data_IF_250793418044
#
_entry.id   IF_250793418044
#
_cell.length_a   1.000
_cell.length_b   1.000
_cell.length_c   1.000
_cell.angle_alpha   90.00
_cell.angle_beta   90.00
_cell.angle_gamma   90.00
#
_symmetry.space_group_name_H-M   'P 1'
#
loop_
_entity.id
_entity.type
_entity.pdbx_description
1 polymer ?
#
# COMPACT_ATOMS: atom_id res chain seq x y z
N UNK A 1 24.85 2.38 24.55
CA UNK A 1 25.47 1.77 23.84
C UNK A 1 25.10 0.81 22.70
N UNK A 2 25.05 0.57 21.41
CA UNK A 2 24.57 0.14 20.27
C UNK A 2 24.56 -1.67 20.96
N UNK A 3 23.46 -1.86 21.41
CA UNK A 3 23.20 -3.05 21.69
C UNK A 3 23.18 -4.16 20.70
N UNK A 4 24.15 -4.81 20.31
CA UNK A 4 23.86 -5.83 19.37
C UNK A 4 23.37 -6.73 19.71
N UNK A 5 22.46 -7.35 18.85
CA UNK A 5 21.66 -9.18 19.08
C UNK A 5 22.82 -10.06 18.87
N UNK A 6 22.23 -11.38 19.22
CA UNK A 6 23.51 -12.51 18.93
C UNK A 6 23.64 -12.41 17.76
N UNK A 7 23.07 -12.94 16.58
CA UNK A 7 23.18 -12.81 15.05
C UNK A 7 23.77 -12.08 15.02
N UNK A 8 24.22 -10.74 15.27
CA UNK A 8 24.46 -9.52 14.49
C UNK A 8 26.18 -9.38 15.27
N UNK A 9 26.11 -9.61 16.11
CA UNK A 9 27.75 -9.72 16.98
C UNK A 9 28.22 -10.84 16.70
N UNK A 10 27.43 -12.14 15.59
CA UNK A 10 28.67 -13.35 14.99
C UNK A 10 28.72 -12.80 13.65
N UNK A 11 28.06 -12.19 13.22
CA UNK A 11 28.21 -11.67 11.57
C UNK A 11 29.35 -10.60 11.78
N UNK A 12 29.16 -9.83 12.75
CA UNK A 12 31.12 -9.15 13.07
C UNK A 12 32.08 -9.73 13.61
N UNK A 13 31.85 -10.98 14.05
CA UNK A 13 32.58 -11.62 14.62
C UNK A 13 33.15 -12.45 12.98
N UNK A 14 32.56 -12.84 12.24
CA UNK A 14 32.81 -13.40 11.02
C UNK A 14 33.81 -13.14 10.41
N UNK A 15 33.22 -11.25 10.16
CA UNK A 15 34.26 -10.35 9.02
C UNK A 15 35.42 -10.26 10.21
N UNK A 16 35.35 -9.61 11.17
CA UNK A 16 36.05 -9.57 11.94
C UNK A 16 37.82 -10.16 12.19
N UNK A 17 37.26 -11.41 11.95
CA UNK A 17 38.33 -12.74 11.75
C UNK A 17 38.74 -13.44 10.56
N UNK A 18 38.72 -11.83 9.39
CA UNK A 18 38.26 -12.33 8.31
C UNK A 18 39.43 -10.90 8.04
N UNK A 19 39.84 -10.72 6.31
CA UNK A 19 40.90 -9.19 6.09
C UNK A 19 40.00 -8.06 5.58
N UNK A 20 38.31 -8.75 5.97
CA UNK A 20 37.30 -7.73 5.23
C UNK A 20 36.70 -6.72 6.80
N UNK A 21 36.35 -5.75 6.19
CA UNK A 21 35.70 -5.01 7.65
C UNK A 21 34.15 -4.93 7.43
N UNK A 22 32.72 -4.53 7.99
CA UNK A 22 31.52 -4.73 8.25
C UNK A 22 31.15 -3.85 9.34
N UNK A 23 30.24 -3.12 8.69
CA UNK A 23 29.24 -1.59 9.25
C UNK A 23 27.86 -2.19 8.79
N UNK A 24 27.06 -1.87 10.28
CA UNK A 24 25.87 -1.33 9.97
C UNK A 24 25.56 0.40 9.34
N UNK A 25 24.79 0.11 8.54
CA UNK A 25 24.75 1.90 7.98
C UNK A 25 23.30 1.95 7.63
N UNK A 26 22.94 3.41 7.34
CA UNK A 26 21.70 3.61 7.04
C UNK A 26 20.49 3.74 7.60
N UNK A 27 19.22 3.52 7.72
CA UNK A 27 18.08 3.49 8.07
C UNK A 27 18.29 2.46 9.49
N UNK A 28 18.92 1.85 9.80
CA UNK A 28 19.28 1.12 11.24
C UNK A 28 20.02 1.80 12.19
N UNK A 29 20.99 2.16 11.38
CA UNK A 29 21.76 3.34 12.43
C UNK A 29 21.17 4.60 12.74
N UNK A 30 20.26 5.09 11.52
CA UNK A 30 19.49 6.20 12.29
C UNK A 30 18.56 5.91 13.38
N UNK A 31 17.65 4.74 13.32
CA UNK A 31 16.85 4.01 13.79
C UNK A 31 17.14 3.76 15.83
N UNK A 32 18.95 2.99 15.56
CA UNK A 32 19.27 3.21 16.91
C UNK A 32 20.38 4.40 17.42
N UNK A 33 20.07 5.18 16.74
CA UNK A 33 20.69 7.14 17.42
C UNK A 33 19.27 7.45 17.96
N UNK A 34 18.25 7.24 17.27
CA UNK A 34 17.03 7.94 17.54
C UNK A 34 16.28 7.23 18.53
N UNK A 35 17.22 5.68 19.48
CA UNK A 35 16.22 5.00 20.57
C UNK A 35 14.72 3.85 19.88
N UNK A 36 15.11 3.59 18.51
CA UNK A 36 14.18 2.88 17.90
C UNK A 36 14.76 1.50 17.63
N UNK A 37 14.12 0.35 17.60
CA UNK A 37 14.84 -0.78 17.59
C UNK A 37 14.53 -1.03 15.85
N UNK A 38 15.55 -1.25 14.68
CA UNK A 38 15.69 -1.73 13.89
C UNK A 38 15.01 -2.58 13.17
N UNK A 39 13.63 -2.99 12.06
CA UNK A 39 13.56 -4.55 11.68
C UNK A 39 14.12 -5.00 10.92
N UNK A 40 15.19 -4.12 10.11
CA UNK A 40 16.18 -4.34 8.62
C UNK A 40 17.35 -4.02 9.49
N UNK A 41 18.27 -4.99 9.08
CA UNK A 41 19.51 -4.55 9.37
C UNK A 41 20.72 -4.70 7.82
N UNK A 42 20.97 -2.89 7.36
CA UNK A 42 21.58 -3.10 6.37
C UNK A 42 23.49 -2.77 6.63
N UNK A 43 24.18 -3.50 5.99
CA UNK A 43 25.56 -3.69 6.31
C UNK A 43 26.49 -3.73 5.13
N UNK A 44 27.55 -2.89 5.26
CA UNK A 44 28.26 -2.74 4.22
C UNK A 44 30.03 -3.43 4.75
N UNK A 45 30.35 -3.51 3.53
CA UNK A 45 31.74 -4.57 3.58
C UNK A 45 32.69 -3.96 2.79
N UNK A 46 34.06 -3.78 2.80
CA UNK A 46 35.19 -4.10 1.59
C UNK A 46 35.22 -5.59 0.87
N UNK A 47 34.39 -6.70 1.06
CA UNK A 47 34.44 -7.87 0.90
C UNK A 47 33.41 -7.59 -0.62
N UNK A 48 33.68 -7.71 -1.62
CA UNK A 48 32.92 -8.49 -2.55
C UNK A 48 31.94 -9.58 -2.61
N UNK A 49 31.04 -9.33 -3.44
CA UNK A 49 29.88 -10.65 -3.00
C UNK A 49 30.07 -12.25 -3.24
N UNK A 50 31.45 -12.59 -3.53
CA UNK A 50 31.27 -13.56 -3.68
C UNK A 50 32.22 -14.33 -2.49
N UNK A 51 32.71 -13.37 -1.53
CA UNK A 51 33.88 -13.43 -0.30
C UNK A 51 32.84 -13.61 0.67
N UNK A 52 32.15 -12.86 0.34
CA UNK A 52 31.31 -12.38 1.56
C UNK A 52 29.83 -13.56 1.54
N UNK A 53 29.71 -13.96 0.27
CA UNK A 53 29.22 -15.31 0.20
C UNK A 53 29.79 -16.44 0.62
N UNK A 54 30.80 -17.06 0.81
CA UNK A 54 31.67 -17.95 1.20
C UNK A 54 32.40 -17.88 2.40
N UNK A 55 32.34 -16.68 3.25
CA UNK A 55 32.40 -16.52 5.05
C UNK A 55 30.89 -16.71 5.63
N UNK A 56 29.61 -16.44 4.56
CA UNK A 56 28.63 -16.99 5.46
C UNK A 56 28.41 -18.17 4.87
N UNK A 57 28.58 -18.85 4.94
CA UNK A 57 28.14 -20.17 4.14
C UNK A 57 29.00 -21.16 5.07
N UNK A 58 30.40 -20.89 4.75
CA UNK A 58 31.32 -21.31 6.17
C UNK A 58 30.47 -21.63 7.80
N UNK A 59 29.49 -20.96 8.08
CA UNK A 59 29.17 -19.60 9.36
C UNK A 59 27.57 -20.45 9.47
N UNK A 60 27.01 -21.06 8.69
CA UNK A 60 25.58 -21.24 9.03
C UNK A 60 24.71 -20.47 8.33
N UNK A 61 25.13 -19.72 7.90
CA UNK A 61 24.14 -18.15 7.18
C UNK A 61 23.73 -19.06 5.92
N UNK A 62 22.28 -19.20 5.82
CA UNK A 62 21.05 -19.09 4.39
C UNK A 62 21.91 -17.97 3.86
N UNK A 63 22.73 -17.93 2.70
CA UNK A 63 22.07 -17.10 1.18
C UNK A 63 21.46 -16.60 0.70
N UNK A 64 20.69 -15.55 0.22
CA UNK A 64 19.85 -15.04 -1.02
C UNK A 64 20.61 -14.35 -1.51
N UNK A 65 20.65 -14.82 -3.04
CA UNK A 65 21.71 -13.72 -4.09
C UNK A 65 20.66 -13.11 -4.68
N UNK A 66 19.53 -12.37 -4.03
CA UNK A 66 18.37 -11.52 -4.26
C UNK A 66 19.41 -10.21 -4.42
N UNK A 67 20.02 -9.78 -5.41
CA UNK A 67 20.84 -8.29 -5.44
C UNK A 67 22.18 -7.74 -5.87
N UNK A 68 22.40 -9.16 -6.40
CA UNK A 68 23.96 -9.00 -6.97
C UNK A 68 24.24 -8.50 -7.81
N UNK A 69 23.23 -8.27 -8.99
CA UNK A 69 23.12 -6.72 -9.90
C UNK A 69 23.92 -5.75 -9.54
N UNK A 70 23.76 -5.48 -7.86
CA UNK A 70 23.76 -4.44 -7.04
C UNK A 70 25.21 -4.41 -6.21
N UNK A 71 25.45 -5.67 -6.23
CA UNK A 71 26.68 -5.98 -5.00
C UNK A 71 25.77 -6.20 -3.83
N UNK A 72 25.04 -6.54 -3.57
CA UNK A 72 24.44 -7.02 -2.59
C UNK A 72 23.96 -8.37 -2.36
N UNK A 73 24.44 -9.17 -0.93
CA UNK A 73 23.75 -10.32 -0.83
C UNK A 73 22.75 -10.16 0.52
N UNK A 74 21.90 -11.37 0.77
CA UNK A 74 21.01 -11.15 2.05
C UNK A 74 21.75 -12.50 2.63
N UNK A 75 22.00 -12.02 3.98
CA UNK A 75 22.08 -13.50 4.65
C UNK A 75 20.90 -13.57 5.93
N UNK A 76 20.79 -14.67 6.12
CA UNK A 76 19.48 -15.35 6.34
C UNK A 76 19.99 -16.00 7.85
N UNK A 77 19.60 -15.79 9.01
CA UNK A 77 19.23 -16.64 10.31
C UNK A 77 18.24 -16.54 11.21
N UNK A 78 17.70 -17.66 11.55
CA UNK A 78 16.47 -17.17 12.91
C UNK A 78 15.42 -16.23 12.54
N UNK A 79 15.03 -16.52 11.20
CA UNK A 79 14.23 -15.50 10.58
C UNK A 79 14.43 -14.05 10.58
N UNK A 80 15.73 -13.65 10.51
CA UNK A 80 16.29 -12.58 10.69
C UNK A 80 17.03 -12.10 9.41
N UNK A 81 17.04 -11.15 8.84
CA UNK A 81 17.36 -11.12 7.37
C UNK A 81 18.42 -9.69 7.79
N UNK A 82 19.64 -10.02 6.94
CA UNK A 82 21.18 -8.99 7.05
C UNK A 82 21.66 -8.89 5.39
N UNK A 83 21.21 -7.44 4.85
CA UNK A 83 21.36 -6.89 3.75
C UNK A 83 22.97 -6.34 3.56
N UNK A 84 23.73 -6.94 3.34
CA UNK A 84 25.45 -6.97 2.56
C UNK A 84 25.53 -6.83 1.70
N UNK A 85 26.01 -5.18 1.49
CA UNK A 85 26.46 -4.84 0.40
C UNK A 85 27.70 -4.49 -0.03
N UNK A 86 28.65 -4.63 -0.94
CA UNK A 86 30.18 -4.10 -1.07
C UNK A 86 30.28 -2.47 -1.31
N UNK A 87 31.08 -2.19 -0.52
CA UNK A 87 31.63 -0.75 -0.96
C UNK A 87 31.48 -0.56 -2.30
N UNK A 88 30.87 0.59 -2.83
CA UNK A 88 30.97 1.12 -3.95
C UNK A 88 30.56 2.03 -4.75
N UNK A 89 31.01 3.06 -5.49
CA UNK A 89 31.11 3.90 -6.17
C UNK A 89 30.07 3.81 -7.34
N UNK A 90 29.05 4.89 -7.45
CA UNK A 90 28.77 5.14 -9.10
C UNK A 90 29.41 6.07 -9.96
N UNK A 91 29.70 5.15 -11.00
CA UNK A 91 29.78 5.49 -12.12
C UNK A 91 29.25 5.74 -13.10
N UNK A 92 29.42 6.78 -14.29
CA UNK A 92 28.70 6.86 -14.89
C UNK A 92 27.54 7.57 -15.85
N UNK A 93 27.10 9.09 -15.89
CA UNK A 93 26.16 9.63 -15.85
C UNK A 93 25.64 9.32 -17.34
N UNK A 94 24.27 8.66 -17.56
CA UNK A 94 23.23 8.70 -18.67
C UNK A 94 22.22 9.51 -18.18
N UNK A 95 22.06 10.49 -18.81
CA UNK A 95 20.83 12.08 -18.41
C UNK A 95 19.65 11.08 -18.36
N UNK A 96 19.00 10.94 -17.50
CA UNK A 96 17.76 10.34 -16.68
C UNK A 96 17.56 8.69 -16.32
N UNK A 97 18.42 7.86 -16.28
CA UNK A 97 18.95 6.83 -15.85
C UNK A 97 19.81 6.59 -14.55
N UNK A 98 19.59 5.16 -13.69
CA UNK A 98 20.66 4.79 -12.80
C UNK A 98 22.39 5.13 -13.23
N UNK A 99 22.91 4.91 -12.65
CA UNK A 99 24.42 4.92 -13.02
C UNK A 99 24.92 3.69 -13.64
N UNK A 100 25.43 4.39 -14.83
CA UNK A 100 25.76 2.66 -15.47
C UNK A 100 26.46 1.78 -15.42
N UNK A 101 27.50 1.61 -14.39
CA UNK A 101 28.46 1.28 -13.97
C UNK A 101 28.34 1.54 -12.82
N UNK A 102 28.47 0.69 -11.22
CA UNK A 102 28.95 0.17 -9.97
C UNK A 102 30.36 -0.03 -9.70
N UNK A 103 31.23 0.63 -9.62
CA UNK A 103 32.81 0.48 -9.17
C UNK A 103 32.94 0.30 -8.00
N UNK A 104 33.43 -0.96 -7.49
CA UNK A 104 33.63 -1.32 -6.18
C UNK A 104 35.00 -0.28 -5.78
N UNK A 105 35.13 -0.33 -4.66
CA UNK A 105 35.97 0.97 -3.63
C UNK A 105 36.04 0.13 -2.40
N UNK A 106 37.04 0.55 -1.89
CA UNK A 106 38.06 -0.21 -0.93
C UNK A 106 37.88 0.35 0.24
N UNK A 107 37.43 1.58 0.43
CA UNK A 107 36.49 2.92 1.54
C UNK A 107 35.61 3.13 1.57
N UNK A 108 35.26 2.71 2.90
CA UNK A 108 33.35 3.26 3.64
C UNK A 108 32.99 4.60 3.30
N UNK A 109 34.20 5.69 3.40
CA UNK A 109 33.64 7.12 3.10
C UNK A 109 33.07 7.66 1.87
N UNK A 110 33.54 6.19 0.85
CA UNK A 110 32.73 6.28 -0.63
C UNK A 110 31.69 5.69 -0.84
N UNK A 111 31.26 4.71 -0.20
CA UNK A 111 30.13 4.06 -0.26
C UNK A 111 28.98 5.25 0.95
N UNK A 112 29.55 5.95 1.44
CA UNK A 112 28.58 6.88 2.65
C UNK A 112 28.35 8.09 1.68
N UNK A 113 29.31 8.70 0.81
CA UNK A 113 29.17 9.92 0.30
C UNK A 113 28.15 9.53 -1.03
N UNK A 114 27.83 8.78 -1.66
CA UNK A 114 26.51 8.31 -2.74
C UNK A 114 25.45 7.86 -1.92
N UNK A 115 25.35 8.25 -0.59
CA UNK A 115 23.99 8.17 -0.44
C UNK A 115 23.05 8.95 -0.13
N UNK A 116 21.64 8.87 -0.31
CA UNK A 116 20.72 9.82 -0.26
C UNK A 116 20.71 11.36 1.07
N UNK A 117 21.03 10.66 1.90
CA UNK A 117 20.74 11.68 3.24
C UNK A 117 21.82 11.92 4.33
N UNK A 118 22.19 12.58 4.39
CA UNK A 118 22.91 13.25 5.88
C UNK A 118 22.99 11.99 6.89
N UNK A 119 21.61 12.35 7.43
CA UNK A 119 20.93 11.38 8.40
C UNK A 119 20.72 9.39 8.32
N UNK A 120 21.18 8.75 7.07
CA UNK A 120 21.67 8.06 6.59
C UNK A 120 23.05 7.31 6.12
N UNK A 121 24.21 8.37 5.95
CA UNK A 121 24.90 8.08 5.77
C UNK A 121 26.48 7.95 6.64
N UNK A 122 25.66 7.47 8.01
CA UNK A 122 26.22 6.91 9.58
C UNK A 122 26.92 5.85 9.55
N UNK A 123 27.75 5.40 9.56
CA UNK A 123 28.11 3.89 9.48
C UNK A 123 28.59 3.30 11.34
N UNK A 124 28.24 2.12 11.85
CA UNK A 124 28.49 1.94 12.99
C UNK A 124 29.37 -0.02 12.76
N UNK A 125 30.57 0.19 13.49
CA UNK A 125 31.02 -1.24 13.80
C UNK A 125 31.27 -1.06 15.46
N UNK A 126 31.33 -2.02 16.01
CA UNK A 126 31.50 -2.72 17.59
C UNK A 126 33.15 -2.34 17.66
N UNK A 127 33.78 -2.25 16.80
CA UNK A 127 35.21 -2.01 17.41
C UNK A 127 36.04 -0.79 16.89
N UNK A 128 35.15 -0.15 16.08
CA UNK A 128 35.26 1.19 15.52
C UNK A 128 34.26 2.69 15.84
N UNK A 129 33.80 2.03 16.83
CA UNK A 129 32.68 3.00 16.79
C UNK A 129 31.54 3.69 15.68
N UNK A 130 31.22 4.54 15.72
CA UNK A 130 30.28 5.11 15.04
C UNK A 130 31.13 6.36 13.92
N UNK A 131 31.33 5.66 12.72
CA UNK A 131 31.66 6.68 11.58
C UNK A 131 30.40 7.79 10.98
N UNK A 132 31.11 9.38 11.23
CA UNK A 132 29.74 9.79 10.38
C UNK A 132 30.41 11.05 9.69
N UNK A 133 31.02 10.95 8.62
CA UNK A 133 31.89 11.72 7.58
C UNK A 133 30.48 13.01 7.08
N UNK A 134 29.50 12.82 7.30
CA UNK A 134 28.47 13.85 6.15
C UNK A 134 27.81 14.47 7.39
N UNK A 135 27.48 14.94 8.81
CA UNK A 135 27.09 15.30 9.86
C UNK A 135 25.74 14.82 9.95
N UNK A 136 25.37 13.28 10.12
CA UNK A 136 24.10 12.69 9.92
C UNK A 136 23.60 12.75 11.16
N UNK A 137 24.34 12.67 12.45
CA UNK A 137 23.95 12.98 13.97
C UNK A 137 23.28 14.29 14.17
N UNK A 138 24.04 14.96 13.86
CA UNK A 138 23.83 16.55 13.67
C UNK A 138 22.30 16.83 13.04
N UNK A 139 22.14 16.20 11.81
CA UNK A 139 21.12 15.86 11.04
C UNK A 139 19.87 15.49 11.68
N UNK A 140 19.57 14.22 12.20
CA UNK A 140 19.17 13.47 13.49
C UNK A 140 18.89 14.26 14.87
N UNK A 141 19.30 15.19 15.15
CA UNK A 141 19.25 16.02 16.17
C UNK A 141 18.52 16.80 16.26
N UNK A 142 18.65 17.86 14.94
CA UNK A 142 17.74 18.55 14.44
C UNK A 142 16.69 18.54 13.18
N UNK A 143 16.40 17.20 13.22
CA UNK A 143 15.08 16.25 12.78
C UNK A 143 15.38 17.28 11.01
N UNK A 144 16.47 16.64 10.85
CA UNK A 144 16.56 17.53 9.02
C UNK A 144 17.25 16.59 8.42
N UNK A 145 15.79 16.61 7.01
CA UNK A 145 16.56 15.78 5.99
C UNK A 145 17.45 16.85 4.77
N UNK A 146 18.78 16.22 4.72
CA UNK A 146 19.35 17.20 4.16
C UNK A 146 20.11 15.82 3.47
N UNK A 147 20.43 16.28 1.72
CA UNK A 147 21.31 15.56 1.17
C UNK A 147 22.67 15.59 1.39
N UNK A 148 23.39 14.20 0.99
CA UNK A 148 24.84 14.24 0.94
C UNK A 148 25.16 14.78 -0.11
N UNK A 149 26.15 16.23 0.32
CA UNK A 149 26.67 17.17 -0.74
C UNK A 149 25.51 17.68 -1.56
N UNK A 150 25.87 17.96 -2.58
CA UNK A 150 24.87 19.03 -3.10
C UNK A 150 23.33 17.89 -3.60
N UNK A 151 22.49 18.47 -3.28
CA UNK A 151 20.82 18.11 -3.55
C UNK A 151 20.83 18.17 -4.99
N UNK A 152 20.70 18.95 -6.16
CA UNK A 152 20.27 18.92 -7.41
C UNK A 152 21.43 17.30 -7.93
N UNK A 153 22.59 17.46 -7.87
CA UNK A 153 23.24 16.23 -7.94
C UNK A 153 22.45 14.98 -7.86
N UNK A 154 22.93 14.53 -6.45
CA UNK A 154 21.99 13.64 -5.75
C UNK A 154 20.33 13.47 -6.43
N UNK A 155 19.53 14.11 -6.70
CA UNK A 155 18.60 13.80 -7.75
C UNK A 155 18.88 13.42 -9.14
N UNK A 156 19.88 14.14 -9.37
CA UNK A 156 20.31 13.60 -10.89
C UNK A 156 20.65 12.07 -11.11
N UNK A 157 21.14 11.44 -9.92
CA UNK A 157 21.72 10.50 -9.77
C UNK A 157 20.58 9.04 -9.91
N UNK A 158 19.67 9.73 -9.04
CA UNK A 158 18.41 8.95 -8.83
C UNK A 158 17.18 9.68 -8.16
N UNK A 159 16.30 9.93 -9.43
CA UNK A 159 14.99 11.17 -9.02
C UNK A 159 14.54 10.12 -7.98
N UNK A 160 14.43 9.22 -7.60
CA UNK A 160 13.44 8.45 -6.42
C UNK A 160 14.07 9.01 -4.89
N UNK A 161 14.89 9.45 -5.05
CA UNK A 161 15.26 10.88 -4.13
C UNK A 161 14.16 11.89 -3.33
N UNK A 162 13.97 12.41 -4.35
CA UNK A 162 12.92 13.41 -3.97
C UNK A 162 11.80 12.76 -3.40
N UNK A 163 10.74 11.69 -4.21
CA UNK A 163 10.06 11.10 -3.08
C UNK A 163 10.64 10.60 -1.80
N UNK A 164 12.05 10.09 -1.86
CA UNK A 164 12.22 9.49 -0.69
C UNK A 164 12.40 10.49 1.10
N UNK A 165 12.82 11.69 0.09
CA UNK A 165 12.53 13.08 0.86
C UNK A 165 11.17 13.23 2.07
N UNK A 166 10.47 13.35 0.73
CA UNK A 166 8.92 13.36 1.18
C UNK A 166 8.14 12.40 2.02
N UNK A 167 8.58 11.00 1.57
CA UNK A 167 8.14 9.78 2.71
C UNK A 167 8.90 10.21 3.65
N UNK A 168 9.93 10.44 3.90
CA UNK A 168 10.87 10.81 5.06
C UNK A 168 10.59 11.85 6.29
N UNK A 169 9.86 12.93 5.29
CA UNK A 169 9.53 13.48 5.96
C UNK A 169 8.07 13.44 6.93
N UNK A 170 7.65 12.81 5.91
CA UNK A 170 6.04 12.20 6.25
C UNK A 170 6.04 11.08 7.60
N UNK A 171 6.76 9.91 7.30
CA UNK A 171 7.19 8.80 8.47
C UNK A 171 8.01 9.36 9.20
N UNK A 172 9.12 10.54 9.49
CA UNK A 172 9.61 10.57 10.62
C UNK A 172 9.31 12.17 11.39
N UNK A 173 8.52 13.14 10.41
CA UNK A 173 7.99 14.00 10.87
C UNK A 173 9.22 14.90 11.27
N UNK A 174 10.65 14.55 10.20
CA UNK A 174 11.48 15.76 10.04
C UNK A 174 11.57 16.83 8.97
N UNK A 175 11.64 18.10 9.33
CA UNK A 175 11.90 18.74 7.99
C UNK A 175 12.94 18.93 6.75
N UNK A 176 12.50 18.73 5.61
CA UNK A 176 13.34 19.22 4.51
C UNK A 176 14.41 20.24 4.67
N UNK A 177 15.78 20.05 4.43
CA UNK A 177 16.56 21.54 4.61
C UNK A 177 16.35 22.15 3.39
N UNK A 178 16.45 23.99 3.85
CA UNK A 178 15.98 24.70 2.69
C UNK A 178 16.46 24.63 1.56
N UNK A 179 17.86 23.89 1.63
CA UNK A 179 18.75 23.62 0.18
C UNK A 179 18.41 22.71 -0.46
N UNK A 180 17.83 21.59 0.22
CA UNK A 180 16.97 20.39 -0.54
C UNK A 180 15.62 20.37 -0.92
N UNK A 181 14.74 21.65 -0.21
CA UNK A 181 13.61 21.42 -0.67
C UNK A 181 13.36 22.30 -1.92
N UNK A 182 14.46 23.56 -2.42
CA UNK A 182 14.89 23.93 -3.26
C UNK A 182 15.25 23.01 -4.45
N UNK A 183 16.07 21.96 -4.48
CA UNK A 183 16.64 21.03 -5.52
C UNK A 183 15.24 19.81 -5.41
N UNK A 184 14.49 19.75 -4.41
CA UNK A 184 13.20 19.35 -5.17
C UNK A 184 12.31 19.79 -5.94
N UNK A 185 11.69 20.81 -5.88
CA UNK A 185 11.18 21.60 -6.70
C UNK A 185 11.64 21.58 -7.77
N UNK A 186 13.11 21.91 -8.35
CA UNK A 186 13.54 22.40 -9.40
C UNK A 186 14.12 21.25 -10.14
N UNK A 187 13.97 20.37 -9.46
CA UNK A 187 14.49 18.43 -10.09
C UNK A 187 13.10 17.96 -10.34
N UNK A 188 11.85 17.87 -10.01
CA UNK A 188 10.55 17.42 -9.65
C UNK A 188 10.44 16.77 -11.22
N UNK A 189 10.59 17.04 -12.27
CA UNK A 189 10.25 16.60 -13.46
C UNK A 189 11.00 15.25 -14.05
N UNK A 190 12.48 14.70 -13.09
CA UNK A 190 13.27 13.81 -13.10
C UNK A 190 12.44 12.50 -12.28
N UNK A 191 10.99 12.85 -12.05
CA UNK A 191 10.30 11.66 -11.67
C UNK A 191 9.20 10.98 -12.72
N UNK A 192 9.28 11.95 -13.90
CA UNK A 192 8.72 11.83 -15.14
C UNK A 192 9.20 9.97 -15.96
N UNK A 193 10.85 10.07 -15.64
CA UNK A 193 11.46 9.27 -15.92
C UNK A 193 11.75 7.52 -15.27
N UNK A 194 10.87 7.56 -13.95
CA UNK A 194 11.07 6.37 -13.22
C UNK A 194 10.10 5.49 -13.69
N UNK A 195 10.36 4.37 -13.19
CA UNK A 195 9.16 3.37 -13.19
C UNK A 195 8.24 3.75 -12.30
N UNK A 196 7.23 3.31 -12.25
CA UNK A 196 5.77 3.38 -12.18
C UNK A 196 6.02 2.81 -10.62
N UNK A 197 6.16 1.38 -10.53
CA UNK A 197 6.11 0.39 -8.86
C UNK A 197 7.30 1.31 -8.25
N UNK A 198 8.29 1.84 -8.84
CA UNK A 198 9.13 3.09 -7.91
C UNK A 198 8.57 4.24 -6.65
N UNK A 199 8.06 5.00 -8.19
CA UNK A 199 7.07 6.00 -7.41
C UNK A 199 5.93 5.42 -6.78
N UNK A 200 5.11 4.15 -6.90
CA UNK A 200 4.37 3.87 -6.37
C UNK A 200 4.97 3.15 -4.69
N UNK A 201 6.01 2.53 -4.63
CA UNK A 201 6.50 2.70 -3.40
C UNK A 201 6.57 3.07 -2.29
N UNK A 202 7.36 4.47 -2.95
CA UNK A 202 7.30 5.56 -2.20
C UNK A 202 6.05 6.28 -1.44
N UNK A 203 5.29 6.37 -2.31
CA UNK A 203 4.29 7.20 -2.47
C UNK A 203 3.53 6.47 -1.20
N UNK A 204 3.50 4.87 -1.44
CA UNK A 204 2.63 4.45 0.11
C UNK A 204 3.00 4.63 0.86
N UNK A 205 4.49 4.26 1.10
CA UNK A 205 5.09 4.77 2.33
C UNK A 205 4.69 6.12 3.23
N UNK A 206 4.48 6.87 2.31
CA UNK A 206 3.98 8.37 2.00
C UNK A 206 2.91 8.67 2.96
N UNK A 207 1.95 8.02 2.43
CA UNK A 207 0.89 7.66 2.63
C UNK A 207 0.29 7.15 3.95
N UNK A 208 1.34 6.62 4.11
CA UNK A 208 1.49 5.55 5.68
C UNK A 208 2.65 6.27 6.74
N UNK A 209 2.37 7.71 6.39
CA UNK A 209 3.57 8.35 7.25
C UNK A 209 2.09 9.16 7.85
N UNK A 210 2.52 9.28 9.67
CA UNK A 210 2.11 9.61 10.46
C UNK A 210 1.81 11.47 9.96
N UNK A 211 2.98 12.03 9.38
CA UNK A 211 2.58 13.62 8.95
C UNK A 211 2.41 13.48 7.40
N UNK A 212 1.64 12.66 6.56
CA UNK A 212 1.46 12.60 5.47
C UNK A 212 0.47 13.71 5.26
N UNK A 213 0.03 14.63 5.84
CA UNK A 213 -1.03 15.45 5.67
C UNK A 213 -0.31 17.17 5.30
N UNK A 214 0.71 17.23 6.11
CA UNK A 214 1.40 18.41 6.15
C UNK A 214 2.39 18.19 4.65
N UNK A 215 2.76 17.22 4.59
CA UNK A 215 3.54 16.56 3.81
C UNK A 215 3.16 16.99 2.35
N UNK A 216 1.80 16.32 2.40
CA UNK A 216 1.21 16.16 0.90
C UNK A 216 0.69 17.92 0.63
N UNK A 217 0.29 18.43 1.61
CA UNK A 217 -0.12 19.57 1.45
C UNK A 217 1.01 20.64 0.87
N UNK A 218 2.30 20.32 1.87
CA UNK A 218 3.53 21.26 0.73
C UNK A 218 3.82 21.11 -0.30
N UNK A 219 3.78 19.58 -0.60
CA UNK A 219 4.45 19.45 -1.68
C UNK A 219 3.42 18.69 -2.74
N UNK A 220 2.17 19.39 -3.02
CA UNK A 220 1.06 18.61 -3.66
C UNK A 220 1.35 18.68 -5.19
N UNK A 221 2.00 19.42 -5.48
CA UNK A 221 2.28 19.85 -6.97
C UNK A 221 3.63 18.74 -7.45
N UNK A 222 3.87 18.06 -6.57
CA UNK A 222 5.08 17.02 -7.12
C UNK A 222 4.38 15.66 -6.56
N UNK A 223 3.30 15.66 -6.20
CA UNK A 223 2.28 14.41 -6.32
C UNK A 223 1.47 14.55 -7.06
N UNK A 224 0.54 15.69 -7.55
CA UNK A 224 0.00 15.57 -8.53
C UNK A 224 0.54 15.47 -9.29
N UNK A 225 2.15 15.32 -10.17
CA UNK A 225 3.22 14.75 -11.37
C UNK A 225 3.75 13.50 -11.31
N UNK A 226 3.01 12.84 -10.31
CA UNK A 226 3.19 11.43 -9.65
C UNK A 226 2.17 10.62 -10.30
N UNK A 227 1.15 11.11 -9.70
CA UNK A 227 -0.18 10.35 -9.94
C UNK A 227 -0.98 10.82 -11.04
N UNK A 228 -0.36 11.89 -11.76
CA UNK A 228 -1.01 12.34 -13.07
C UNK A 228 -2.29 12.77 -13.21
N UNK A 229 -2.69 13.23 -11.64
CA UNK A 229 -4.35 13.92 -11.65
C UNK A 229 -4.22 14.92 -10.67
N UNK A 230 -5.60 15.73 -10.54
CA UNK A 230 -5.33 17.16 -9.59
C UNK A 230 -5.70 16.30 -8.01
N UNK A 231 -5.15 16.41 -7.22
CA UNK A 231 -5.47 16.65 -5.89
C UNK A 231 -6.72 17.30 -5.25
N UNK A 232 -7.65 17.05 -5.17
CA UNK A 232 -9.34 17.72 -4.97
C UNK A 232 -9.05 18.47 -3.30
N UNK A 233 -8.73 17.04 -2.35
CA UNK A 233 -8.92 17.52 -0.71
C UNK A 233 -7.97 16.64 -0.20
N UNK A 234 -7.04 17.20 0.32
CA UNK A 234 -6.23 16.73 1.65
C UNK A 234 -6.34 16.36 2.64
N UNK A 235 -7.80 16.98 3.14
CA UNK A 235 -7.71 17.45 4.37
C UNK A 235 -8.03 15.96 5.41
N UNK A 236 -8.74 14.92 4.53
CA UNK A 236 -9.18 13.47 5.46
C UNK A 236 -7.70 12.96 5.87
N UNK A 237 -6.44 13.19 5.15
CA UNK A 237 -5.07 12.60 5.86
C UNK A 237 -5.21 13.08 6.77
N UNK A 238 -5.86 14.18 7.61
CA UNK A 238 -5.46 14.64 9.35
C UNK A 238 -6.12 13.41 9.82
N UNK A 239 -7.28 13.12 9.74
CA UNK A 239 -7.75 12.52 10.69
C UNK A 239 -8.36 10.73 9.93
N UNK A 240 -7.66 10.39 8.70
CA UNK A 240 -7.73 9.09 8.46
C UNK A 240 -6.83 8.14 9.06
N UNK A 241 -7.17 6.55 9.72
CA UNK A 241 -6.19 6.15 9.99
C UNK A 241 -4.84 5.78 9.06
N UNK A 242 -4.26 4.70 9.72
CA UNK A 242 -2.86 4.57 8.61
C UNK A 242 -3.21 3.23 8.28
N UNK A 243 -4.46 3.50 7.59
CA UNK A 243 -4.65 2.14 6.55
C UNK A 243 -4.90 2.56 4.77
N UNK A 244 -3.79 2.07 4.08
CA UNK A 244 -3.44 2.24 2.58
C UNK A 244 -4.40 2.50 1.68
N UNK A 245 -5.43 1.40 1.92
CA UNK A 245 -6.41 1.54 1.18
C UNK A 245 -7.22 2.81 0.99
N UNK A 246 -7.61 2.84 2.33
CA UNK A 246 -8.56 4.33 2.82
C UNK A 246 -7.79 5.37 2.41
N UNK A 247 -6.22 5.55 2.37
CA UNK A 247 -5.58 6.76 2.31
C UNK A 247 -5.73 7.01 0.73
N UNK A 248 -5.57 5.74 0.09
CA UNK A 248 -5.79 5.99 -1.33
C UNK A 248 -7.26 5.86 -2.29
N UNK A 249 -8.07 5.69 -1.38
CA UNK A 249 -9.31 6.13 -1.50
C UNK A 249 -9.75 7.68 -1.71
N UNK A 250 -9.51 8.28 -0.37
CA UNK A 250 -9.24 10.04 -0.62
C UNK A 250 -8.29 10.40 -1.12
N UNK A 251 -7.28 9.81 -1.15
CA UNK A 251 -6.23 10.59 -2.02
C UNK A 251 -6.41 11.03 -3.74
N UNK A 252 -6.74 9.39 -4.14
CA UNK A 252 -7.13 9.73 -5.44
C UNK A 252 -8.32 9.72 -6.37
N UNK A 253 -8.68 10.48 -7.30
CA UNK A 253 -9.98 10.77 -7.84
C UNK A 253 -10.29 9.76 -9.09
N UNK A 254 -9.33 8.89 -10.01
CA UNK A 254 -9.49 8.29 -10.60
C UNK A 254 -9.03 7.13 -10.53
N UNK A 255 -9.82 6.09 -11.05
CA UNK A 255 -9.58 4.49 -10.66
C UNK A 255 -8.10 4.53 -12.01
N UNK A 256 -7.74 5.54 -13.05
CA UNK A 256 -7.16 5.15 -13.91
C UNK A 256 -5.63 5.86 -13.39
N UNK A 257 -5.64 6.41 -12.49
CA UNK A 257 -4.65 6.79 -11.93
C UNK A 257 -3.94 5.83 -11.19
N UNK A 258 -4.55 4.89 -10.58
CA UNK A 258 -3.99 3.77 -9.77
C UNK A 258 -3.25 2.85 -10.88
N UNK A 259 -3.92 2.67 -11.93
CA UNK A 259 -3.61 1.64 -12.65
C UNK A 259 -2.45 2.16 -13.37
N UNK A 260 -2.00 3.44 -13.79
CA UNK A 260 -1.30 4.38 -14.49
C UNK A 260 0.02 4.30 -13.34
N UNK A 261 -0.44 4.09 -12.28
CA UNK A 261 0.68 3.81 -11.09
C UNK A 261 1.19 1.97 -10.52
N UNK A 262 0.42 1.03 -11.90
CA UNK A 262 0.66 -0.27 -11.72
C UNK A 262 0.35 -0.77 -10.65
N UNK A 263 -0.92 -0.38 -10.27
CA UNK A 263 -1.56 -0.93 -8.31
C UNK A 263 -1.99 -2.60 -9.32
N UNK A 264 -2.18 -2.74 -8.10
CA UNK A 264 -2.94 -4.42 -8.50
C UNK A 264 -4.26 -4.40 -9.03
N UNK A 265 -4.69 -5.38 -10.19
CA UNK A 265 -6.32 -5.14 -10.62
C UNK A 265 -7.05 -5.37 -8.97
N UNK A 266 -7.05 -5.78 -8.48
CA UNK A 266 -7.74 -6.26 -7.31
C UNK A 266 -7.82 -5.21 -6.39
N UNK A 267 -6.65 -3.99 -5.77
CA UNK A 267 -6.86 -2.83 -5.74
C UNK A 267 -7.55 -1.81 -6.35
N UNK A 268 -7.55 -2.00 -7.59
CA UNK A 268 -8.61 -1.19 -8.72
C UNK A 268 -9.97 -1.12 -8.31
N UNK A 269 -9.93 -2.65 -8.57
CA UNK A 269 -11.69 -3.23 -8.74
C UNK A 269 -11.93 -2.07 -6.96
N UNK A 270 -11.59 -2.89 -5.75
CA UNK A 270 -11.82 -2.06 -4.64
C UNK A 270 -12.21 -0.61 -4.51
N UNK A 271 -11.37 -0.04 -4.94
CA UNK A 271 -11.17 1.65 -5.46
C UNK A 271 -12.26 2.13 -6.28
N UNK A 272 -12.61 1.31 -6.82
CA UNK A 272 -13.42 1.60 -7.72
C UNK A 272 -14.71 1.43 -7.90
N UNK A 273 -15.53 0.24 -6.62
CA UNK A 273 -16.48 -0.29 -6.11
C UNK A 273 -16.81 0.25 -4.98
N UNK A 274 -15.28 1.21 -3.92
CA UNK A 274 -16.01 1.86 -2.92
C UNK A 274 -16.29 3.39 -2.92
N UNK A 275 -15.70 3.83 -3.92
CA UNK A 275 -15.60 5.29 -4.82
C UNK A 275 -17.29 5.32 -5.37
N UNK A 276 -17.48 4.05 -6.09
CA UNK A 276 -19.35 4.15 -6.28
C UNK A 276 -20.00 4.32 -5.03
N UNK A 277 -19.90 3.32 -3.93
CA UNK A 277 -20.71 2.87 -3.04
C UNK A 277 -20.59 3.94 -1.95
N UNK A 278 -19.74 4.90 -1.56
CA UNK A 278 -19.16 5.75 -0.84
C UNK A 278 -20.87 7.15 -1.60
N UNK A 279 -20.88 7.37 -2.59
CA UNK A 279 -21.93 8.37 -2.95
C UNK A 279 -23.46 8.02 -2.37
N UNK A 280 -23.53 6.75 -2.03
CA UNK A 280 -25.03 6.13 -1.96
C UNK A 280 -25.28 6.49 -0.27
N UNK A 281 -24.39 6.69 1.15
CA UNK A 281 -24.56 6.29 2.18
C UNK A 281 -25.30 7.69 2.84
N UNK A 282 -25.47 8.97 2.42
CA UNK A 282 -25.97 10.04 2.43
C UNK A 282 -28.02 9.57 2.19
N UNK A 283 -28.10 8.62 1.73
CA UNK A 283 -29.84 8.49 1.52
C UNK A 283 -30.32 7.06 2.40
N UNK A 284 -29.09 6.97 3.33
CA UNK A 284 -29.40 5.43 3.90
C UNK A 284 -29.59 6.15 5.60
N UNK A 285 -31.15 6.11 5.96
CA UNK A 285 -31.72 5.89 6.86
C UNK A 285 -32.24 4.98 7.55
N UNK A 286 -32.64 3.57 7.01
CA UNK A 286 -33.07 2.58 7.85
C UNK A 286 -33.05 1.38 7.22
N UNK A 287 -32.76 0.02 7.62
CA UNK A 287 -32.39 -1.15 7.09
C UNK A 287 -32.52 -1.49 5.88
N UNK A 288 -34.02 -1.06 5.20
CA UNK A 288 -34.19 -1.65 3.88
C UNK A 288 -33.39 -1.14 2.85
N UNK A 289 -33.04 0.01 3.41
CA UNK A 289 -32.08 1.01 2.05
C UNK A 289 -31.22 0.44 2.37
N UNK A 290 -30.55 0.25 3.66
CA UNK A 290 -29.14 -0.43 3.43
C UNK A 290 -28.74 -1.66 2.85
N UNK A 291 -29.86 -2.56 2.83
CA UNK A 291 -30.17 -3.57 2.39
C UNK A 291 -29.94 -3.95 0.76
N UNK A 292 -30.66 -2.94 -0.03
CA UNK A 292 -30.99 -2.55 -1.19
C UNK A 292 -29.60 -2.39 -1.50
N UNK A 293 -28.72 -1.13 -0.82
CA UNK A 293 -27.20 -1.07 -0.87
C UNK A 293 -26.42 -2.34 -0.89
N UNK A 294 -26.53 -3.14 0.13
CA UNK A 294 -25.64 -3.94 -0.12
C UNK A 294 -26.14 -5.52 -0.78
N UNK A 295 -27.53 -5.21 -1.39
CA UNK A 295 -27.70 -6.33 -2.44
C UNK A 295 -26.46 -6.14 -3.90
N UNK A 296 -26.03 -4.81 -3.71
CA UNK A 296 -24.94 -4.68 -5.39
C UNK A 296 -23.37 -4.58 -4.52
N UNK A 297 -23.14 -4.65 -3.57
CA UNK A 297 -21.76 -4.32 -2.79
C UNK A 297 -21.23 -5.59 -2.10
N UNK A 298 -20.01 -6.15 -2.80
CA UNK A 298 -19.60 -6.86 -1.46
C UNK A 298 -18.97 -5.97 -0.50
N UNK A 299 -19.17 -7.13 1.09
CA UNK A 299 -18.70 -6.07 2.32
C UNK A 299 -17.21 -5.32 2.15
N UNK A 300 -15.90 -5.98 1.32
CA UNK A 300 -14.72 -5.21 1.66
C UNK A 300 -15.21 -3.83 0.81
N UNK A 301 -15.35 -3.45 -0.39
CA UNK A 301 -16.01 -2.21 -0.74
C UNK A 301 -16.55 -1.70 -0.01
N UNK A 302 -17.47 -1.93 0.87
CA UNK A 302 -19.00 -1.81 1.30
C UNK A 302 -17.90 -0.87 2.40
N UNK A 303 -17.31 -1.54 2.97
CA UNK A 303 -16.91 -1.30 4.46
C UNK A 303 -15.76 -0.26 4.45
N UNK A 304 -14.68 -0.64 3.31
CA UNK A 304 -13.65 0.48 3.01
C UNK A 304 -14.60 2.46 2.35
N UNK A 305 -15.85 2.13 1.79
CA UNK A 305 -16.39 2.90 1.49
C UNK A 305 -17.33 4.23 3.17
N UNK A 306 -17.82 2.84 3.47
CA UNK A 306 -18.48 3.38 4.98
C UNK A 306 -17.19 3.97 5.89
N UNK A 307 -16.43 3.30 5.89
CA UNK A 307 -15.19 3.97 6.88
C UNK A 307 -14.42 5.45 6.43
N UNK A 308 -14.50 5.41 4.61
CA UNK A 308 -14.26 6.69 4.43
C UNK A 308 -15.01 7.71 4.54
N UNK A 309 -16.61 7.63 4.27
CA UNK A 309 -17.60 8.04 4.79
C UNK A 309 -17.75 8.97 6.40
N UNK A 310 -17.31 7.71 7.13
CA UNK A 310 -17.37 8.23 8.49
C UNK A 310 -16.01 9.39 9.20
N UNK A 311 -15.06 9.85 8.34
CA UNK A 311 -14.13 10.74 8.09
C UNK A 311 -14.73 12.04 7.96
N UNK A 312 -15.71 12.16 7.22
CA UNK A 312 -16.41 13.32 7.12
C UNK A 312 -18.18 13.60 8.02
N UNK A 313 -18.64 12.66 7.88
CA UNK A 313 -19.79 12.06 8.63
C UNK A 313 -19.89 10.74 9.73
N UNK A 314 -19.21 10.87 10.96
CA UNK A 314 -19.24 10.22 11.96
C UNK A 314 -20.35 10.00 12.62
N UNK A 315 -21.21 10.92 12.27
CA UNK A 315 -22.45 10.36 13.50
C UNK A 315 -23.44 9.02 12.92
N UNK A 316 -23.32 9.87 11.13
CA UNK A 316 -24.43 8.86 10.38
C UNK A 316 -23.49 7.96 10.17
N UNK A 317 -22.26 7.57 10.19
CA UNK A 317 -21.61 5.98 9.77
C UNK A 317 -21.61 5.34 10.93
N UNK A 318 -22.14 6.01 12.48
CA UNK A 318 -22.09 5.26 13.38
C UNK A 318 -23.65 4.61 13.41
N UNK A 319 -24.34 5.66 12.65
CA UNK A 319 -25.94 5.01 12.63
C UNK A 319 -25.95 3.81 11.86
N UNK A 320 -25.12 4.02 10.44
CA UNK A 320 -25.42 2.52 9.22
C UNK A 320 -24.84 1.69 10.24
N UNK A 321 -23.24 1.61 10.98
CA UNK A 321 -22.80 0.80 11.57
C UNK A 321 -23.43 -0.18 12.29
N UNK A 322 -24.49 0.54 12.69
CA UNK A 322 -25.67 0.24 13.99
C UNK A 322 -27.12 -1.00 13.43
N UNK A 323 -27.21 -0.62 11.99
CA UNK A 323 -28.48 -0.64 11.43
C UNK A 323 -27.32 -2.05 10.10
N UNK A 324 -26.31 -1.77 10.26
CA UNK A 324 -25.18 -3.08 9.58
C UNK A 324 -25.68 -4.68 10.41
N UNK A 325 -24.90 -3.89 11.98
CA UNK A 325 -24.80 -5.00 12.99
C UNK A 325 -26.56 -5.37 13.06
N UNK A 326 -27.55 -4.58 13.38
CA UNK A 326 -29.09 -5.40 13.52
C UNK A 326 -29.21 -6.22 12.00
N UNK A 327 -29.05 -5.81 11.07
CA UNK A 327 -29.18 -6.94 9.83
C UNK A 327 -28.51 -8.33 9.73
N UNK A 328 -27.58 -8.33 10.41
CA UNK A 328 -26.57 -9.34 10.79
C UNK A 328 -27.12 -10.16 11.77
N UNK A 329 -27.26 -9.81 12.69
CA UNK A 329 -27.76 -10.36 14.17
C UNK A 329 -28.90 -10.93 14.04
N UNK A 330 -30.07 -10.00 13.03
CA UNK A 330 -31.44 -10.82 12.46
C UNK A 330 -31.04 -11.62 11.74
N UNK A 331 -30.38 -11.97 11.08
CA UNK A 331 -29.42 -12.97 9.67
C UNK A 331 -30.74 -12.15 8.57
N UNK A 332 -31.00 -11.02 8.41
CA UNK A 332 -32.29 -10.34 7.81
C UNK A 332 -31.38 -10.69 6.17
N UNK A 333 -32.61 -11.07 4.93
CA UNK A 333 -31.78 -11.72 3.76
C UNK A 333 -31.62 -10.03 2.92
N UNK A 334 -30.61 -10.23 2.56
CA UNK A 334 -29.77 -9.30 1.33
C UNK A 334 -29.04 -9.54 0.53
N UNK A 335 -28.74 -10.73 0.05
CA UNK A 335 -27.97 -11.47 -1.22
C UNK A 335 -28.65 -12.54 -1.01
N UNK A 336 -28.62 -12.85 -2.44
CA UNK A 336 -29.60 -14.42 -3.47
C UNK A 336 -29.06 -15.40 -2.62
N UNK A 337 -27.80 -15.65 -2.08
CA UNK A 337 -27.27 -16.79 -0.81
C UNK A 337 -28.02 -16.41 0.45
N UNK A 338 -28.57 -15.19 0.87
CA UNK A 338 -29.46 -15.62 1.93
C UNK A 338 -31.65 -16.23 1.52
N UNK A 339 -31.47 -16.02 -0.02
CA UNK A 339 -32.80 -16.30 -0.39
C UNK A 339 -33.40 -17.87 0.07
N UNK A 340 -34.26 -18.37 0.90
CA UNK A 340 -34.78 -19.64 1.15
C UNK A 340 -34.92 -19.99 -0.48
N UNK A 341 -35.43 -19.47 -1.19
CA UNK A 341 -35.64 -20.14 -3.00
C UNK A 341 -34.52 -20.12 -3.51
N UNK A 342 -34.00 -21.20 -3.74
CA UNK A 342 -33.11 -21.88 -5.05
C UNK A 342 -33.41 -21.53 -6.22
N UNK A 343 -32.33 -21.29 -7.28
CA UNK A 343 -32.46 -22.23 -8.75
C UNK A 343 -32.91 -23.15 -8.83
N UNK A 344 -32.44 -24.27 -8.22
CA UNK A 344 -32.83 -25.49 -8.29
C UNK A 344 -33.95 -25.82 -8.32
N UNK A 345 -34.81 -25.53 -7.23
CA UNK A 345 -36.13 -25.19 -6.58
C UNK A 345 -37.21 -24.84 -7.45
N UNK A 346 -36.93 -23.61 -8.47
CA UNK A 346 -37.63 -23.08 -9.37
C UNK A 346 -36.98 -24.18 -10.89
N UNK A 347 -36.41 -24.63 -11.09
CA UNK A 347 -36.14 -25.60 -12.22
C UNK A 347 -36.71 -27.28 -12.26
N UNK A 348 -37.14 -27.50 -10.67
CA UNK A 348 -37.82 -28.68 -10.38
C UNK A 348 -39.36 -28.08 -10.85
N UNK A 349 -39.76 -27.14 -10.62
CA UNK A 349 -40.87 -26.23 -11.12
C UNK A 349 -41.40 -26.34 -12.15
N UNK A 350 -40.25 -26.32 -13.22
CA UNK A 350 -40.73 -25.84 -14.74
C UNK A 350 -40.30 -24.69 -15.55
N UNK A 351 -39.51 -23.50 -14.29
CA UNK A 351 -39.23 -22.21 -14.82
C UNK A 351 -37.43 -22.52 -15.47
N UNK A 352 -37.79 -21.73 -16.72
CA UNK A 352 -36.69 -21.49 -17.91
C UNK A 352 -35.05 -20.61 -17.05
N UNK A 353 -34.35 -21.81 -17.23
CA UNK A 353 -32.87 -21.28 -17.00
C UNK A 353 -32.50 -19.76 -17.06
N UNK A 354 -33.31 -18.69 -18.55
CA UNK A 354 -32.55 -17.90 -18.44
C UNK A 354 -33.43 -16.67 -17.39
N UNK A 355 -34.84 -17.34 -16.93
CA UNK A 355 -35.73 -16.36 -16.31
C UNK A 355 -35.53 -16.26 -14.75
N UNK A 356 -34.59 -17.27 -14.34
CA UNK A 356 -34.57 -17.98 -13.18
C UNK A 356 -33.71 -16.61 -11.97
N UNK A 357 -32.82 -16.19 -13.11
CA UNK A 357 -31.93 -15.31 -12.63
C UNK A 357 -32.98 -13.96 -12.40
N UNK A 358 -33.82 -13.35 -12.72
CA UNK A 358 -35.30 -12.36 -12.85
C UNK A 358 -35.59 -12.59 -11.37
N UNK A 359 -36.60 -13.75 -11.73
CA UNK A 359 -37.60 -14.33 -10.73
C UNK A 359 -36.22 -14.19 -8.93
N UNK A 360 -35.46 -14.68 -8.99
CA UNK A 360 -34.84 -15.06 -7.68
C UNK A 360 -34.35 -13.62 -7.35
N UNK A 361 -34.22 -12.31 -8.44
CA UNK A 361 -33.72 -10.92 -8.15
C UNK A 361 -35.18 -10.16 -7.52
N UNK A 362 -36.27 -10.31 -8.11
CA UNK A 362 -37.75 -10.05 -7.78
C UNK A 362 -38.13 -10.45 -6.26
N UNK A 363 -37.95 -12.11 -5.83
CA UNK A 363 -38.05 -12.65 -4.85
C UNK A 363 -36.66 -12.10 -3.74
N UNK A 364 -35.61 -11.57 -3.83
CA UNK A 364 -34.98 -10.87 -3.20
C UNK A 364 -35.51 -9.63 -2.97
N UNK A 365 -35.81 -8.75 -3.97
CA UNK A 365 -36.22 -6.97 -3.56
C UNK A 365 -37.37 -7.14 -2.37
N UNK A 366 -38.33 -8.41 -2.45
CA UNK A 366 -39.34 -8.20 -1.50
C UNK A 366 -39.18 -8.59 -0.14
N UNK A 367 -38.26 -9.82 -0.11
CA UNK A 367 -37.73 -10.28 1.44
C UNK A 367 -36.63 -9.25 2.19
N UNK A 368 -35.68 -8.50 1.28
CA UNK A 368 -35.42 -6.94 1.22
C UNK A 368 -36.61 -6.08 1.95
N UNK A 369 -37.32 -5.56 1.45
CA UNK A 369 -38.64 -4.93 1.99
C UNK A 369 -39.62 -5.37 3.24
N UNK A 370 -39.55 -6.48 3.50
CA UNK A 370 -40.39 -7.47 4.29
C UNK A 370 -39.80 -9.01 4.47
N UNK A 371 -38.75 -9.35 5.34
CA UNK A 371 -37.96 -10.12 5.27
C UNK A 371 -38.73 -11.37 6.35
N UNK A 372 -39.97 -11.80 6.34
CA UNK A 372 -41.03 -12.20 7.00
C UNK A 372 -41.32 -13.36 5.71
N UNK A 373 -41.51 -12.70 4.76
CA UNK A 373 -41.64 -13.59 3.22
C UNK A 373 -40.54 -14.14 2.88
N UNK A 374 -39.17 -14.58 3.80
CA UNK A 374 -38.19 -15.49 3.29
C UNK A 374 -38.38 -16.72 3.60
N UNK A 375 -40.13 -17.11 3.57
CA UNK A 375 -40.04 -19.10 3.33
C UNK A 375 -39.97 -19.51 2.65
N UNK A 376 -39.65 -20.83 1.95
CA UNK A 376 -39.71 -21.68 0.84
C UNK A 376 -41.25 -21.30 0.18
N UNK A 377 -42.26 -22.07 1.21
CA UNK A 377 -43.35 -22.53 0.53
C UNK A 377 -44.15 -21.11 -0.04
N UNK A 378 -44.18 -19.84 0.56
CA UNK A 378 -44.24 -18.25 0.59
C UNK A 378 -43.55 -18.04 -0.93
N UNK A 379 -42.30 -18.21 -0.96
CA UNK A 379 -41.86 -17.57 -1.83
C UNK A 379 -42.23 -18.51 -3.22
N UNK A 380 -42.40 -19.62 -3.28
CA UNK A 380 -43.10 -20.32 -4.41
C UNK A 380 -44.66 -20.04 -5.03
N UNK A 381 -45.11 -19.89 -3.74
CA UNK A 381 -46.41 -19.25 -4.34
C UNK A 381 -46.52 -18.09 -4.40
N UNK A 382 -45.91 -17.50 -4.36
CA UNK A 382 -45.50 -15.71 -4.83
C UNK A 382 -45.50 -15.82 -6.24
N UNK A 383 -44.09 -16.39 -6.80
CA UNK A 383 -43.73 -16.79 -8.14
C UNK A 383 -44.69 -17.74 -8.94
N UNK A 384 -45.64 -18.67 -8.33
CA UNK A 384 -46.48 -19.18 -9.33
C UNK A 384 -47.37 -18.15 -9.82
N UNK A 385 -47.77 -17.01 -8.41
CA UNK A 385 -49.14 -15.84 -8.94
C UNK A 385 -48.48 -14.66 -9.63
N UNK A 386 -46.68 -15.02 -9.75
CA UNK A 386 -46.14 -13.90 -10.71
C UNK A 386 -45.57 -14.00 -11.94
N UNK A 387 -45.36 -15.45 -12.01
CA UNK A 387 -44.49 -15.45 -13.25
C UNK A 387 -45.16 -17.08 -13.24
N UNK A 388 -44.97 -17.55 -15.03
CA UNK A 388 -45.20 -18.93 -15.84
C UNK A 388 -44.44 -19.50 -16.20
N UNK A 389 -44.49 -20.86 -16.21
CA UNK A 389 -43.17 -22.04 -16.35
C UNK A 389 -43.59 -21.95 -18.02
N UNK A 390 -42.48 -21.89 -18.60
CA UNK A 390 -42.72 -22.08 -20.22
C UNK A 390 -43.88 -22.20 -21.07
N UNK A 391 -43.91 -21.07 -21.76
CA UNK A 391 -45.07 -21.35 -23.18
C UNK A 391 -46.51 -21.19 -22.99
N UNK A 392 -46.92 -20.22 -22.41
CA UNK A 392 -48.04 -19.79 -22.83
C UNK A 392 -48.70 -19.16 -24.17
N UNK A 393 -47.70 -19.44 -25.17
CA UNK A 393 -47.82 -19.23 -26.24
C UNK A 393 -47.82 -20.72 -27.51
N UNK A 394 -49.51 -21.01 -27.07
CA UNK A 394 -49.83 -21.33 -28.37
C UNK A 394 -51.45 -22.32 -28.02
N UNK A 395 -52.25 -21.02 -27.41
CA UNK A 395 -53.76 -22.12 -27.71
C UNK A 395 -54.51 -20.10 -28.00
N UNK A 396 -55.06 -20.40 -29.42
CA UNK A 396 -55.91 -20.08 -30.22
C UNK A 396 -56.74 -19.09 -29.57
N UNK A 397 -57.59 -18.09 -29.53
CA UNK A 397 -58.59 -17.27 -28.92
C UNK A 397 -59.57 -18.35 -29.27
N UNK A 398 -60.10 -18.84 -28.02
CA UNK A 398 -61.29 -19.69 -28.11
C UNK A 398 -62.55 -18.56 -28.41
N UNK A 399 -63.26 -18.68 -29.42
CA UNK A 399 -64.34 -18.03 -29.40
C UNK A 399 -65.08 -18.37 -28.91
N UNK A 400 -66.06 -17.62 -27.80
CA UNK A 400 -67.20 -16.98 -27.26
C UNK A 400 -68.08 -17.04 -28.34
N UNK A 401 -68.50 -17.44 -29.48
CA UNK A 401 -70.11 -17.42 -29.78
C UNK A 401 -70.84 -18.78 -29.27
N UNK A 402 -71.63 -18.60 -28.41
CA UNK A 402 -73.08 -18.74 -28.59
C UNK A 402 -73.78 -18.14 -27.57
#
# INVERSE_FOLDING_TARGET
>A
MFELEKELKELFDIYEKSPYELYLVGGCVRNRLMGITPKDYDLTSNALVNESKELLLKRHFRVLETGIKHGTITALKNHQSYEITTFRIEKGHIKHRKPKELVFSARLTDDLKRRDFSMNAIAYSPTKGIIDPFKGRSAIENQTIECVGGARLRFFEDALRILRALRFSATLGFKIAASTKRAVFACKDLLKHLSKERLQSELNKLLMGKNAYEVAKEYQEILELVIQEKIENLGFLKNAPLNLELRLLGFFKHQKSLENLRYPKKTCVLFSKAKECHKSFLNIHNKTELKFLLKNYDLEPFNLALDFYALENPKHALKIKRLLKEIFDSNEPFKKEHLALKGGALQSLGYQHQKIGEILNACLDLVIENPKNNALEWLIEWVKGHYLPNDAINLSPIRQKN
#
